data_IF_864127898506
#
_entry.id   IF_864127898506
#
_cell.length_a   1.000
_cell.length_b   1.000
_cell.length_c   1.000
_cell.angle_alpha   90.00
_cell.angle_beta   90.00
_cell.angle_gamma   90.00
#
_symmetry.space_group_name_H-M   'P 1'
#
loop_
_entity.id
_entity.type
_entity.pdbx_description
1 polymer ?
#
# COMPACT_ATOMS: atom_id res chain seq x y z
N UNK A 1 10.54 14.10 -16.64
CA UNK A 1 9.86 12.86 -15.91
C UNK A 1 9.17 12.51 -17.72
N UNK A 2 9.21 11.05 -18.48
CA UNK A 2 8.55 10.89 -19.20
C UNK A 2 7.14 10.59 -18.82
N UNK A 3 6.75 11.08 -19.29
CA UNK A 3 4.94 10.69 -19.36
C UNK A 3 4.13 8.91 -19.69
N UNK A 4 3.54 8.67 -18.30
CA UNK A 4 3.23 6.70 -18.61
C UNK A 4 2.52 6.34 -19.83
N UNK A 5 1.97 7.52 -20.39
CA UNK A 5 1.37 6.94 -21.94
C UNK A 5 2.14 6.90 -22.40
N UNK A 6 3.81 7.53 -23.20
CA UNK A 6 4.61 7.61 -23.68
C UNK A 6 5.30 6.24 -23.81
N UNK A 7 5.86 6.04 -22.50
CA UNK A 7 6.62 4.84 -22.38
C UNK A 7 5.29 3.36 -22.70
N UNK A 8 4.12 3.45 -22.69
CA UNK A 8 2.88 2.41 -22.68
C UNK A 8 3.40 2.30 -24.18
N UNK A 9 3.57 3.18 -25.07
CA UNK A 9 3.86 2.61 -26.59
C UNK A 9 4.79 2.16 -27.12
N UNK A 10 6.11 1.78 -26.54
CA UNK A 10 7.00 1.59 -26.49
C UNK A 10 7.67 0.17 -25.89
N UNK A 11 6.89 0.11 -24.97
CA UNK A 11 7.12 -1.61 -24.19
C UNK A 11 5.94 -1.90 -23.20
N UNK A 12 5.69 -2.78 -22.76
CA UNK A 12 4.77 -3.47 -21.72
C UNK A 12 5.24 -2.98 -20.69
N UNK A 13 4.48 -2.01 -19.57
CA UNK A 13 4.64 -1.82 -18.31
C UNK A 13 4.06 -3.28 -17.10
N UNK A 14 5.09 -3.85 -16.07
CA UNK A 14 4.64 -4.35 -15.06
C UNK A 14 4.07 -4.40 -13.74
N UNK A 15 2.80 -4.06 -13.70
CA UNK A 15 2.37 -4.13 -12.25
C UNK A 15 3.12 -4.68 -11.29
N UNK A 16 3.21 -4.75 -9.83
CA UNK A 16 3.19 -5.71 -9.04
C UNK A 16 2.38 -6.91 -8.48
N UNK A 17 2.74 -7.24 -7.50
CA UNK A 17 1.72 -8.76 -7.40
C UNK A 17 1.00 -8.26 -6.03
N UNK A 18 0.73 -9.37 -5.57
CA UNK A 18 -0.60 -9.42 -4.28
C UNK A 18 0.50 -8.98 -3.25
N UNK A 19 0.40 -7.35 -2.29
CA UNK A 19 0.35 -6.97 -0.99
C UNK A 19 0.77 -8.05 0.17
N UNK A 20 -0.97 -7.99 0.62
CA UNK A 20 -1.34 -9.32 0.95
C UNK A 20 -0.52 -10.39 1.62
N UNK A 21 -0.54 -10.82 0.65
CA UNK A 21 0.73 -12.37 0.22
C UNK A 21 1.91 -12.45 0.76
N UNK A 22 2.67 -11.17 0.41
CA UNK A 22 3.56 -10.45 1.10
C UNK A 22 3.64 -10.49 2.70
N UNK A 23 2.44 -9.80 2.60
CA UNK A 23 2.58 -9.63 4.36
C UNK A 23 2.40 -10.78 5.21
N UNK A 24 1.80 -11.48 4.90
CA UNK A 24 1.41 -12.95 5.42
C UNK A 24 2.45 -13.59 5.72
N UNK A 25 3.98 -13.65 5.42
CA UNK A 25 4.86 -14.12 5.27
C UNK A 25 5.45 -13.58 6.66
N UNK A 26 5.63 -12.37 7.24
CA UNK A 26 5.80 -11.98 8.57
C UNK A 26 4.96 -12.36 9.54
N UNK A 27 3.85 -13.00 9.61
CA UNK A 27 3.26 -13.61 10.50
C UNK A 27 2.68 -12.49 11.83
N UNK A 28 2.43 -10.96 11.21
CA UNK A 28 2.11 -10.25 12.49
C UNK A 28 0.96 -10.69 13.38
N UNK A 29 1.33 -10.27 14.72
CA UNK A 29 0.51 -10.45 15.77
C UNK A 29 -0.43 -9.26 15.87
N UNK A 30 -1.50 -8.96 16.98
CA UNK A 30 -2.60 -8.05 17.24
C UNK A 30 -1.46 -6.94 17.72
N UNK A 31 -0.58 -7.42 18.61
CA UNK A 31 0.28 -6.27 18.96
C UNK A 31 1.23 -5.80 18.18
N UNK A 32 1.22 -6.01 16.78
CA UNK A 32 2.35 -5.11 15.65
C UNK A 32 1.25 -4.67 14.57
N UNK A 33 0.02 -5.38 14.51
CA UNK A 33 -1.57 -4.30 13.79
C UNK A 33 -1.07 -2.92 14.96
N UNK A 34 -1.33 -2.86 15.91
CA UNK A 34 -1.20 -1.95 17.28
C UNK A 34 -0.55 -1.26 16.69
N UNK A 35 0.97 -1.38 17.29
CA UNK A 35 2.01 -0.81 17.05
C UNK A 35 1.85 -0.02 18.76
N UNK A 36 2.74 1.21 18.81
CA UNK A 36 2.58 1.99 19.67
C UNK A 36 1.47 2.68 20.05
N UNK A 37 1.02 3.44 18.68
CA UNK A 37 0.10 4.30 18.61
C UNK A 37 -1.64 3.62 18.83
N UNK A 38 -1.60 2.85 18.51
CA UNK A 38 -2.51 2.07 18.68
C UNK A 38 -3.05 0.71 19.83
N UNK A 39 -2.43 0.79 20.67
CA UNK A 39 -1.96 -0.09 21.84
C UNK A 39 -3.26 -0.06 22.62
N UNK A 40 -4.13 0.50 22.90
CA UNK A 40 -5.26 1.06 24.08
C UNK A 40 -6.44 1.02 23.29
N UNK A 41 -6.48 0.87 21.58
CA UNK A 41 -7.46 0.89 20.95
C UNK A 41 -8.14 -0.43 21.36
N UNK A 42 -9.97 -0.09 21.30
CA UNK A 42 -10.91 -1.03 22.15
C UNK A 42 -10.62 -2.19 21.30
N UNK A 43 -10.98 -1.90 19.70
CA UNK A 43 -11.35 -3.42 18.70
C UNK A 43 -10.38 -3.93 18.43
N UNK A 44 -10.30 -5.29 18.21
CA UNK A 44 -8.98 -5.91 16.72
C UNK A 44 -8.63 -5.62 16.03
N UNK A 45 -7.52 -5.05 15.84
CA UNK A 45 -7.26 -4.72 14.17
C UNK A 45 -5.88 -5.29 13.40
N UNK A 46 -5.52 -6.91 14.17
CA UNK A 46 -5.15 -7.78 13.01
C UNK A 46 -5.89 -7.88 12.08
N UNK A 47 -5.32 -7.89 10.84
CA UNK A 47 -6.43 -8.25 9.63
C UNK A 47 -6.97 -6.77 8.90
N UNK A 48 -6.03 -5.81 9.45
CA UNK A 48 -6.79 -4.63 8.68
C UNK A 48 -5.42 -4.25 7.88
N UNK A 49 -4.44 -4.70 6.88
CA UNK A 49 -3.44 -4.70 6.48
C UNK A 49 -2.74 -3.19 5.85
N UNK A 50 -4.22 -2.22 5.62
CA UNK A 50 -3.67 -0.94 4.98
C UNK A 50 -3.46 -0.05 6.51
N UNK A 51 -3.99 -0.26 7.47
CA UNK A 51 -3.19 -0.07 8.87
C UNK A 51 -1.93 -0.13 9.18
N UNK A 52 -1.16 -1.63 8.51
CA UNK A 52 0.47 -1.82 8.32
C UNK A 52 1.45 -0.63 7.79
N UNK A 53 0.37 0.44 6.91
CA UNK A 53 1.37 1.76 6.93
C UNK A 53 1.50 2.75 8.13
N UNK A 54 1.00 2.44 8.79
CA UNK A 54 1.11 3.64 10.01
C UNK A 54 2.24 2.71 11.02
N UNK A 55 1.44 1.45 11.20
CA UNK A 55 2.14 0.86 12.09
C UNK A 55 3.71 0.08 11.59
N UNK A 56 3.73 -0.46 10.63
CA UNK A 56 4.78 -1.51 10.40
C UNK A 56 5.84 -0.70 8.85
N UNK A 57 5.80 0.65 9.16
CA UNK A 57 6.08 1.23 7.52
C UNK A 57 7.31 0.78 7.22
N UNK A 58 8.28 -0.18 7.86
CA UNK A 58 8.93 -0.81 6.82
C UNK A 58 8.60 -2.01 6.32
N UNK A 59 8.00 -2.77 7.04
CA UNK A 59 7.57 -3.83 6.38
C UNK A 59 6.58 -3.73 4.67
N UNK A 60 6.20 -2.30 5.21
CA UNK A 60 5.24 -2.10 3.84
C UNK A 60 6.33 -1.37 2.50
N UNK A 61 7.37 -0.40 2.91
CA UNK A 61 8.60 -0.80 2.21
C UNK A 61 9.48 -1.64 1.53
N UNK A 62 9.60 -2.31 2.21
CA UNK A 62 10.19 -3.55 2.09
C UNK A 62 9.46 -4.56 0.74
N UNK A 63 8.08 -4.54 1.22
CA UNK A 63 7.13 -5.20 -0.03
C UNK A 63 7.45 -4.37 -1.46
N UNK A 64 7.29 -2.88 -1.51
CA UNK A 64 7.60 -2.55 -2.45
C UNK A 64 8.65 -2.46 -3.13
N UNK A 65 9.70 -2.72 -2.45
CA UNK A 65 11.22 -2.73 -2.64
C UNK A 65 11.51 -4.28 -3.76
N UNK A 66 10.79 -5.35 -2.90
CA UNK A 66 11.12 -6.91 -3.52
C UNK A 66 10.37 -6.46 -4.86
N UNK A 67 9.32 -5.94 -5.02
CA UNK A 67 8.40 -5.99 -6.09
C UNK A 67 9.03 -4.97 -7.23
N UNK A 68 9.60 -3.75 -7.04
CA UNK A 68 10.65 -3.53 -7.98
C UNK A 68 11.75 -4.10 -8.40
N UNK A 69 12.39 -4.99 -7.34
CA UNK A 69 13.80 -5.93 -7.36
C UNK A 69 13.28 -6.59 -8.46
N UNK A 70 12.27 -7.57 -8.38
CA UNK A 70 11.92 -8.34 -9.44
C UNK A 70 11.45 -8.11 -10.49
N UNK A 71 11.29 -6.57 -10.74
CA UNK A 71 11.12 -6.06 -12.06
C UNK A 71 9.82 -5.28 -12.21
N UNK A 72 8.68 -4.90 -11.31
CA UNK A 72 8.01 -4.03 -11.71
C UNK A 72 8.47 -2.74 -12.44
N UNK A 73 7.67 -2.14 -13.10
CA UNK A 73 7.39 -0.83 -13.02
C UNK A 73 6.38 -0.25 -11.83
N UNK A 74 5.69 -0.45 -11.53
CA UNK A 74 4.22 0.28 -11.29
C UNK A 74 4.21 -0.38 -9.86
N UNK A 75 3.74 -0.37 -8.60
CA UNK A 75 3.77 -0.92 -7.36
C UNK A 75 2.24 -0.21 -7.12
N UNK A 76 1.14 -0.80 -6.68
CA UNK A 76 0.18 -0.57 -5.96
C UNK A 76 0.46 0.33 -4.50
N UNK A 77 -0.15 1.06 -4.11
CA UNK A 77 -0.54 1.64 -2.84
C UNK A 77 -1.12 0.76 -2.22
N UNK A 78 -0.77 0.35 -0.92
CA UNK A 78 -1.17 -0.35 0.71
C UNK A 78 -2.65 0.14 1.13
N UNK A 79 -3.80 0.37 -0.08
CA UNK A 79 -4.95 1.39 0.31
C UNK A 79 -5.94 0.86 -0.25
N UNK A 80 -6.20 -0.94 -0.31
CA UNK A 80 -7.33 -1.28 -1.00
C UNK A 80 -8.59 -1.15 0.07
N UNK A 81 -8.33 -1.24 1.32
CA UNK A 81 -9.54 -1.16 2.16
C UNK A 81 -9.78 0.09 2.86
N UNK A 82 -9.18 1.00 2.55
CA UNK A 82 -8.76 2.31 3.30
C UNK A 82 -9.54 3.48 2.59
N UNK A 83 -10.97 3.34 2.97
CA UNK A 83 -12.26 4.05 2.70
C UNK A 83 -13.23 3.91 4.00
N UNK A 84 -13.85 5.00 4.30
CA UNK A 84 -14.71 4.98 5.80
C UNK A 84 -15.30 3.69 5.91
N UNK A 85 -15.78 3.58 4.68
CA UNK A 85 -16.71 2.21 4.89
C UNK A 85 -16.14 1.01 5.41
N UNK A 86 -15.12 0.81 4.42
CA UNK A 86 -14.58 -0.48 5.46
C UNK A 86 -13.75 -0.41 6.69
N UNK A 87 -13.04 0.99 6.81
CA UNK A 87 -12.47 1.02 7.87
C UNK A 87 -13.43 1.49 9.17
N UNK A 88 -14.89 1.40 9.01
CA UNK A 88 -15.53 1.38 9.90
C UNK A 88 -15.91 -0.19 10.45
N UNK A 89 -15.54 -0.92 10.18
CA UNK A 89 -15.17 -2.67 10.86
C UNK A 89 -14.24 -2.87 11.95
N UNK A 90 -13.27 -1.61 11.95
CA UNK A 90 -12.53 -0.82 13.14
C UNK A 90 -12.27 -0.13 13.58
N UNK A 91 -13.32 0.65 13.43
CA UNK A 91 -13.70 1.77 14.00
C UNK A 91 -12.98 3.05 13.38
N UNK A 92 -12.01 3.02 12.31
CA UNK A 92 -10.92 4.31 12.18
C UNK A 92 -11.19 4.78 11.09
N UNK A 93 -12.48 5.01 10.93
CA UNK A 93 -13.01 6.30 10.34
C UNK A 93 -12.06 7.52 9.64
N UNK A 94 -11.84 8.00 11.30
CA UNK A 94 -10.99 9.31 11.19
C UNK A 94 -9.63 9.28 10.20
N UNK A 95 -9.13 8.26 10.48
CA UNK A 95 -7.73 7.56 9.53
C UNK A 95 -7.28 7.69 8.31
N UNK A 96 -8.50 7.37 7.87
CA UNK A 96 -8.82 7.14 6.17
C UNK A 96 -7.58 7.77 5.17
N UNK A 97 -7.50 9.18 5.56
CA UNK A 97 -7.02 10.49 4.69
C UNK A 97 -5.04 9.91 5.00
N UNK A 98 -5.26 9.93 6.72
CA UNK A 98 -3.37 9.52 6.74
C UNK A 98 -3.02 7.94 6.25
N UNK A 99 -3.78 6.98 6.67
CA UNK A 99 -3.81 5.60 5.65
C UNK A 99 -3.37 5.77 4.63
N UNK A 100 -4.24 7.14 3.77
CA UNK A 100 -3.97 7.03 2.05
C UNK A 100 -2.50 7.67 1.83
N UNK A 101 -2.35 8.66 2.63
CA UNK A 101 -0.91 9.62 2.42
C UNK A 101 -0.21 8.89 2.75
N UNK A 102 0.01 7.97 4.01
CA UNK A 102 1.26 7.69 4.14
C UNK A 102 1.31 5.93 3.61
N UNK A 103 0.35 5.77 3.20
CA UNK A 103 0.98 4.76 1.90
C UNK A 103 1.21 5.07 0.65
N UNK A 104 0.84 6.33 -0.13
CA UNK A 104 1.48 6.68 -1.31
C UNK A 104 2.32 7.14 -0.65
N UNK A 105 3.18 7.50 0.40
CA UNK A 105 3.79 8.32 0.61
C UNK A 105 5.50 7.34 0.26
N UNK A 106 5.05 6.17 1.44
CA UNK A 106 5.67 5.15 1.45
C UNK A 106 6.92 4.32 -0.15
N UNK A 107 5.11 4.33 -0.52
CA UNK A 107 4.75 4.08 -2.02
C UNK A 107 6.01 4.42 -3.04
N UNK A 108 6.05 5.82 -3.11
CA UNK A 108 6.55 7.33 -3.86
C UNK A 108 7.70 7.34 -3.37
N UNK A 109 8.36 7.08 -1.91
CA UNK A 109 9.66 7.25 -1.55
C UNK A 109 10.67 5.86 -2.42
N UNK A 110 9.68 4.48 -2.03
CA UNK A 110 10.64 3.69 -3.04
C UNK A 110 10.69 3.78 -4.13
N UNK A 111 9.38 4.40 -5.24
CA UNK A 111 9.88 4.22 -6.70
C UNK A 111 10.47 5.57 -7.11
N UNK A 112 11.13 6.37 -5.95
CA UNK A 112 11.60 7.37 -6.32
C UNK A 112 13.53 6.93 -6.10
N UNK A 113 13.83 6.37 -5.08
CA UNK A 113 14.77 5.46 -4.43
C UNK A 113 15.29 4.55 -5.88
N UNK A 114 14.29 3.94 -6.38
CA UNK A 114 14.91 3.02 -7.92
C UNK A 114 14.77 4.04 -9.13
N UNK A 115 14.41 4.79 -9.24
CA UNK A 115 14.26 5.87 -10.17
C UNK A 115 15.39 6.54 -10.34
N UNK A 116 16.06 6.69 -9.06
CA UNK A 116 17.32 7.41 -8.83
C UNK A 116 18.67 6.23 -9.29
N UNK A 117 18.25 4.99 -8.90
CA UNK A 117 19.48 4.24 -9.40
C UNK A 117 19.18 3.48 -11.01
N UNK A 118 18.10 3.63 -11.20
CA UNK A 118 18.09 3.47 -12.93
C UNK A 118 17.06 4.01 -13.43
N UNK A 119 17.47 5.62 -13.84
CA UNK A 119 16.97 6.69 -14.61
C UNK A 119 15.85 6.40 -15.48
N UNK A 120 16.71 5.55 -16.60
CA UNK A 120 16.49 4.75 -17.76
C UNK A 120 14.86 4.12 -17.44
N UNK A 121 14.52 3.70 -16.23
CA UNK A 121 13.47 2.62 -15.93
C UNK A 121 12.33 3.47 -15.21
N UNK A 122 11.76 4.67 -15.63
CA UNK A 122 11.43 5.27 -14.44
C UNK A 122 10.05 4.33 -13.43
N UNK A 123 10.05 4.51 -12.33
CA UNK A 123 8.79 3.62 -11.63
C UNK A 123 8.15 4.83 -11.20
N UNK A 124 6.80 4.06 -10.79
CA UNK A 124 5.12 4.70 -11.13
C UNK A 124 4.44 3.83 -9.46
N UNK A 125 3.86 5.09 -9.08
CA UNK A 125 2.95 4.60 -8.01
C UNK A 125 1.04 4.51 -8.18
N UNK A 126 0.31 3.59 -8.35
CA UNK A 126 -0.80 3.28 -8.74
C UNK A 126 -1.47 3.51 -7.08
N UNK A 127 -2.56 4.64 -7.32
CA UNK A 127 -3.82 4.77 -6.19
C UNK A 127 -4.56 3.29 -5.89
N UNK A 128 -4.54 2.29 -4.90
CA UNK A 128 -5.48 1.67 -5.47
C UNK A 128 -6.70 1.74 -4.56
N UNK A 129 -8.16 1.74 -5.24
CA UNK A 129 -9.11 2.08 -4.50
C UNK A 129 -10.04 0.67 -4.82
N UNK A 130 -9.92 0.04 -3.43
CA UNK A 130 -10.59 -1.20 -3.70
C UNK A 130 -12.51 -1.24 -3.10
N UNK A 131 -13.10 -2.09 -3.78
CA UNK A 131 -14.36 -2.10 -3.62
C UNK A 131 -14.43 -2.26 -2.04
N UNK A 132 -15.74 -1.46 -1.71
CA UNK A 132 -15.99 -1.37 -0.02
C UNK A 132 -16.72 -2.88 -0.09
N UNK A 133 -16.81 -2.84 1.41
CA UNK A 133 -17.52 -4.26 2.07
C UNK A 133 -19.39 -4.36 1.87
N UNK A 134 -19.45 -3.23 1.18
CA UNK A 134 -20.64 -2.85 0.82
C UNK A 134 -21.21 -2.84 -0.62
N UNK A 135 -22.16 -3.33 -0.80
CA UNK A 135 -23.03 -4.01 -2.27
C UNK A 135 -23.57 -3.20 -2.42
N UNK A 136 -23.95 -1.95 -3.32
CA UNK A 136 -24.71 -0.90 -3.37
C UNK A 136 -26.28 -1.48 -3.87
N UNK A 137 -27.24 -1.72 -3.19
CA UNK A 137 -28.76 -2.10 -3.31
C UNK A 137 -29.36 -1.04 -3.98
N UNK A 138 -30.30 -1.14 -4.43
CA UNK A 138 -31.46 -0.30 -4.57
C UNK A 138 -32.42 -0.16 -3.71
#
# INVERSE_FOLDING_TARGET
MSKIEEILKERILVLDGAMGTMLQRYKFTEEDFRGERFAAWEHPLQGNNDLLSLTQPKAIAEVHRKYFEAGADIVETNTFSATAIAMADYHMEDLVYELNYESAKIAKEVATEFTVREPEKPRFVAGSIGPTNKTASM
#
